data_IF_303638726083
#
_entry.id   IF_303638726083
#
_cell.length_a   1.000
_cell.length_b   1.000
_cell.length_c   1.000
_cell.angle_alpha   90.00
_cell.angle_beta   90.00
_cell.angle_gamma   90.00
#
_symmetry.space_group_name_H-M   'P 1'
#
loop_
_entity.id
_entity.type
_entity.pdbx_description
1 polymer ?
#
# COMPACT_ATOMS: atom_id res chain seq x y z
N UNK A 1 -20.38 -28.65 40.04
CA UNK A 1 -20.06 -27.33 39.51
C UNK A 1 -18.15 -27.51 40.03
N UNK A 2 -17.65 -27.93 39.03
CA UNK A 2 -16.61 -28.56 38.59
C UNK A 2 -15.72 -26.55 37.94
N UNK A 3 -14.34 -26.61 39.27
CA UNK A 3 -13.76 -25.70 38.49
C UNK A 3 -13.18 -25.96 38.02
N UNK A 4 -13.04 -25.47 36.82
CA UNK A 4 -11.47 -25.43 35.95
C UNK A 4 -10.42 -24.27 36.76
N UNK A 5 -9.37 -25.04 36.74
CA UNK A 5 -7.88 -24.53 37.63
C UNK A 5 -7.26 -23.91 36.13
N UNK A 6 -7.13 -22.65 36.07
CA UNK A 6 -5.85 -22.19 34.96
C UNK A 6 -4.86 -22.43 35.63
N UNK A 7 -4.15 -23.16 35.07
CA UNK A 7 -2.89 -23.61 35.39
C UNK A 7 -2.19 -22.33 34.38
N UNK A 8 -0.79 -21.49 35.18
CA UNK A 8 -0.47 -20.85 34.73
C UNK A 8 0.82 -21.43 33.45
N UNK A 9 1.20 -20.88 32.88
CA UNK A 9 2.32 -21.81 31.87
C UNK A 9 3.58 -22.40 33.34
N UNK A 10 3.34 -23.16 33.31
CA UNK A 10 5.06 -23.62 33.96
C UNK A 10 5.70 -23.47 33.06
N UNK A 11 7.62 -22.78 33.65
CA UNK A 11 8.53 -22.68 33.11
C UNK A 11 8.95 -24.47 32.62
N UNK A 12 8.79 -24.78 31.49
CA UNK A 12 10.01 -26.07 31.28
C UNK A 12 9.28 -26.15 29.40
N UNK A 13 9.85 -25.62 28.41
CA UNK A 13 10.85 -26.22 27.59
C UNK A 13 11.79 -25.67 27.30
N UNK A 14 12.82 -25.28 27.06
CA UNK A 14 13.46 -24.53 26.72
C UNK A 14 14.27 -25.83 24.73
N UNK A 15 13.22 -25.62 24.45
CA UNK A 15 13.65 -25.87 22.99
C UNK A 15 13.57 -24.91 21.97
N UNK A 16 14.23 -25.08 21.36
CA UNK A 16 14.90 -24.09 20.65
C UNK A 16 13.76 -23.21 19.98
N UNK A 17 13.43 -22.11 20.24
CA UNK A 17 12.52 -21.50 19.66
C UNK A 17 13.53 -20.59 18.22
N UNK A 18 13.65 -21.56 17.47
CA UNK A 18 13.97 -20.49 16.05
C UNK A 18 12.92 -19.08 16.34
N UNK A 19 13.55 -17.65 16.19
CA UNK A 19 12.85 -17.22 16.29
C UNK A 19 12.41 -16.53 15.33
N UNK A 20 11.01 -16.98 15.04
CA UNK A 20 10.10 -16.97 13.75
C UNK A 20 10.14 -15.51 13.63
N UNK A 21 10.47 -14.85 12.14
CA UNK A 21 10.40 -13.80 11.76
C UNK A 21 9.27 -13.23 11.48
N UNK A 22 8.71 -12.41 12.00
CA UNK A 22 7.70 -11.69 11.77
C UNK A 22 7.72 -10.32 10.92
N UNK A 23 7.91 -10.03 9.91
CA UNK A 23 7.60 -8.75 9.31
C UNK A 23 6.36 -8.13 9.96
N UNK A 24 6.25 -6.26 9.40
CA UNK A 24 5.48 -5.46 8.69
C UNK A 24 5.50 -5.60 7.56
N UNK A 25 4.51 -4.86 7.01
CA UNK A 25 4.16 -4.78 5.56
C UNK A 25 3.67 -3.30 5.49
N UNK A 26 3.93 -2.56 5.47
CA UNK A 26 2.82 -1.21 4.57
C UNK A 26 2.14 -1.73 2.70
N UNK A 27 1.35 -2.64 2.93
CA UNK A 27 0.60 -1.99 1.58
C UNK A 27 0.05 -0.59 0.97
N UNK A 28 1.44 0.25 0.53
CA UNK A 28 0.42 1.24 -0.21
C UNK A 28 -0.43 1.74 -1.85
N UNK A 29 -0.81 1.96 -1.76
CA UNK A 29 -1.51 2.77 -3.22
C UNK A 29 -0.32 2.88 -4.10
N UNK A 30 0.86 3.36 -3.70
CA UNK A 30 1.76 3.94 -4.87
C UNK A 30 2.76 3.37 -4.49
N UNK A 31 3.30 3.40 -2.99
CA UNK A 31 4.65 2.69 -2.62
C UNK A 31 3.89 1.30 -1.40
N UNK A 32 4.80 0.16 -1.67
CA UNK A 32 4.50 -0.15 -0.36
C UNK A 32 6.14 -0.74 0.18
N UNK A 33 5.97 -0.92 1.13
CA UNK A 33 7.35 -1.50 2.29
C UNK A 33 7.36 -2.15 2.83
N UNK A 34 8.14 -3.22 3.46
CA UNK A 34 8.44 -4.59 4.28
C UNK A 34 9.80 -3.82 5.02
N UNK A 35 9.16 -4.14 6.74
CA UNK A 35 10.31 -3.75 7.85
C UNK A 35 10.26 -5.46 8.69
N UNK A 36 11.00 -5.07 9.29
CA UNK A 36 11.81 -6.04 10.40
C UNK A 36 12.02 -5.46 11.84
N UNK A 37 11.54 -6.10 12.96
CA UNK A 37 11.55 -5.23 14.05
C UNK A 37 13.27 -6.60 14.89
N UNK A 38 14.04 -5.56 15.15
CA UNK A 38 15.25 -5.71 15.39
C UNK A 38 16.04 -5.21 16.64
N UNK A 39 15.89 -5.64 17.70
CA UNK A 39 16.27 -4.93 19.23
C UNK A 39 15.14 -4.33 19.07
N UNK A 40 13.80 -3.91 19.43
CA UNK A 40 12.73 -3.20 19.44
C UNK A 40 12.77 -1.72 18.52
N UNK A 41 13.38 -2.14 17.65
CA UNK A 41 13.66 -0.60 16.25
C UNK A 41 13.16 -1.29 14.93
N UNK A 42 12.06 -0.74 14.36
CA UNK A 42 11.73 -1.11 13.00
C UNK A 42 13.13 -0.64 11.90
N UNK A 43 13.17 -1.64 11.57
CA UNK A 43 14.15 -1.42 10.03
C UNK A 43 13.58 -1.92 8.86
N UNK A 44 13.55 -0.77 7.93
CA UNK A 44 13.03 -1.17 6.84
C UNK A 44 13.79 -2.09 5.97
N UNK A 45 13.33 -3.38 5.12
CA UNK A 45 14.46 -3.56 4.29
C UNK A 45 14.13 -3.17 2.96
N UNK A 46 15.57 -3.20 2.32
CA UNK A 46 15.77 -2.50 0.99
C UNK A 46 15.31 -3.49 0.13
N UNK A 47 14.57 -2.99 -0.89
CA UNK A 47 14.04 -3.66 -1.89
C UNK A 47 15.98 -3.57 -2.98
N UNK A 48 15.96 -5.12 -3.83
CA UNK A 48 16.89 -5.09 -4.51
C UNK A 48 17.20 -3.62 -5.83
N UNK A 49 18.43 -3.15 -5.60
CA UNK A 49 18.84 -1.73 -5.89
C UNK A 49 18.80 -0.54 -4.77
N UNK A 50 18.51 -0.98 -3.59
CA UNK A 50 18.70 -0.94 -2.53
C UNK A 50 17.59 0.37 -1.95
N UNK A 51 16.62 0.73 -2.98
CA UNK A 51 15.22 1.20 -2.89
C UNK A 51 14.56 0.77 -1.84
N UNK A 52 13.91 2.16 -0.57
CA UNK A 52 13.48 1.58 0.62
C UNK A 52 11.86 1.30 0.20
N UNK A 53 11.72 1.61 -1.09
CA UNK A 53 9.94 2.08 -1.47
C UNK A 53 9.62 0.93 -2.69
N UNK A 54 8.91 -0.43 -2.55
CA UNK A 54 8.88 -0.45 -3.85
C UNK A 54 7.24 0.11 -4.63
N UNK A 55 7.31 0.87 -5.52
CA UNK A 55 6.52 1.09 -6.84
C UNK A 55 5.59 0.25 -6.33
N UNK A 56 3.96 0.23 -6.02
CA UNK A 56 2.92 -0.85 -6.05
C UNK A 56 2.13 -0.65 -7.45
N UNK A 57 3.22 -0.75 -8.72
CA UNK A 57 2.88 -0.80 -10.04
C UNK A 57 2.79 -2.55 -10.92
N UNK A 58 1.40 -2.34 -11.27
CA UNK A 58 1.65 -4.08 -12.06
C UNK A 58 2.01 -3.78 -13.70
N UNK A 59 2.95 -4.65 -14.20
CA UNK A 59 3.25 -4.67 -15.50
C UNK A 59 3.30 -6.05 -16.08
N UNK A 60 2.85 -6.23 -17.18
CA UNK A 60 3.31 -7.46 -17.40
C UNK A 60 4.48 -7.18 -19.11
N UNK A 61 5.43 -7.67 -18.71
CA UNK A 61 6.53 -7.63 -19.69
C UNK A 61 6.83 -9.14 -20.13
N UNK A 62 6.77 -9.45 -21.23
CA UNK A 62 7.09 -10.75 -21.99
C UNK A 62 6.54 -11.62 -21.55
N UNK A 63 5.29 -11.38 -21.12
CA UNK A 63 4.29 -12.76 -20.86
C UNK A 63 4.15 -12.65 -19.31
N UNK A 64 4.55 -12.04 -18.86
CA UNK A 64 5.30 -12.24 -16.71
C UNK A 64 4.72 -11.36 -15.97
N UNK A 65 3.93 -11.22 -14.97
CA UNK A 65 3.43 -10.02 -14.21
C UNK A 65 4.57 -9.44 -13.64
N UNK A 66 5.26 -8.30 -13.24
CA UNK A 66 6.26 -7.27 -13.12
C UNK A 66 5.85 -6.01 -11.85
N UNK A 67 6.73 -6.50 -11.05
CA UNK A 67 6.12 -5.03 -9.50
C UNK A 67 7.19 -3.95 -10.00
N UNK A 68 6.63 -3.15 -9.38
CA UNK A 68 7.99 -1.99 -9.22
C UNK A 68 8.50 -1.61 -11.06
N UNK A 69 8.30 -2.10 -11.82
CA UNK A 69 8.85 -1.56 -13.17
C UNK A 69 8.36 -0.46 -13.76
N UNK A 70 8.20 0.54 -14.54
CA UNK A 70 8.36 1.31 -15.88
C UNK A 70 8.46 1.02 -16.59
N UNK A 71 8.08 0.42 -18.20
CA UNK A 71 8.43 0.56 -19.42
C UNK A 71 7.24 1.73 -20.03
N UNK A 72 7.66 1.75 -21.14
CA UNK A 72 7.03 2.75 -22.13
C UNK A 72 5.79 2.19 -22.40
N UNK A 73 5.46 0.97 -21.99
CA UNK A 73 4.24 0.39 -22.28
C UNK A 73 3.02 1.42 -21.38
N UNK A 74 1.73 0.91 -22.14
CA UNK A 74 0.40 1.99 -21.66
C UNK A 74 -0.04 1.16 -21.12
N UNK A 75 0.14 -0.17 -20.74
CA UNK A 75 -0.54 -1.31 -19.91
C UNK A 75 0.08 -1.60 -18.27
N UNK A 76 -0.26 -0.48 -17.87
CA UNK A 76 0.69 -0.07 -16.61
C UNK A 76 -0.59 0.05 -16.03
N UNK A 77 -0.91 -1.13 -14.49
CA UNK A 77 -1.68 -0.92 -13.22
C UNK A 77 -1.18 -0.47 -12.16
N UNK A 78 -1.72 0.89 -11.85
CA UNK A 78 -1.13 1.86 -10.60
C UNK A 78 -2.36 1.36 -9.44
N UNK A 79 -1.87 2.05 -8.27
CA UNK A 79 -3.16 1.74 -7.51
C UNK A 79 -3.80 0.70 -6.83
N UNK A 80 -3.51 -0.86 -6.91
CA UNK A 80 -4.51 -1.54 -7.19
C UNK A 80 -5.16 -1.90 -5.64
N UNK A 81 -4.12 -1.02 -4.71
CA UNK A 81 -5.16 -1.41 -3.60
C UNK A 81 -6.61 -0.64 -3.83
N UNK A 82 -6.47 0.45 -4.35
CA UNK A 82 -7.91 1.64 -4.63
C UNK A 82 -8.96 0.34 -4.91
N UNK A 83 -8.37 -0.58 -6.06
CA UNK A 83 -9.32 -1.65 -6.89
C UNK A 83 -10.24 -2.47 -5.71
N UNK A 84 -9.34 -2.86 -4.72
CA UNK A 84 -9.43 -3.96 -3.85
C UNK A 84 -11.08 -3.90 -3.51
N UNK A 85 -12.15 -4.78 -3.25
CA UNK A 85 -13.49 -4.62 -2.80
C UNK A 85 -14.09 -3.96 -4.08
N UNK A 86 -13.77 -3.26 -5.02
CA UNK A 86 -14.73 -2.52 -5.88
C UNK A 86 -15.24 -4.07 -7.03
N UNK A 87 -16.05 -3.30 -7.20
CA UNK A 87 -17.17 -4.36 -8.55
C UNK A 87 -16.87 -3.87 -10.15
N UNK A 88 -16.91 -4.86 -10.97
CA UNK A 88 -16.92 -4.50 -12.08
C UNK A 88 -17.33 -3.07 -12.27
N UNK A 89 -18.68 -2.73 -11.83
CA UNK A 89 -19.81 -1.98 -12.03
C UNK A 89 -19.45 -0.83 -11.71
N UNK A 90 -18.50 -0.42 -10.14
CA UNK A 90 -17.31 0.41 -9.72
C UNK A 90 -16.74 0.78 -10.10
N UNK A 91 -15.72 -0.12 -10.79
CA UNK A 91 -15.15 0.59 -11.70
C UNK A 91 -15.36 1.18 -13.14
N UNK A 92 -16.26 0.78 -13.81
CA UNK A 92 -16.49 1.49 -15.38
C UNK A 92 -17.25 2.50 -14.70
N UNK A 93 -18.10 2.90 -13.23
CA UNK A 93 -19.23 4.10 -13.40
C UNK A 93 -17.70 4.87 -12.55
N UNK A 94 -16.44 5.03 -12.75
CA UNK A 94 -15.32 5.83 -12.03
C UNK A 94 -15.07 6.16 -12.99
N UNK A 95 -15.21 7.63 -13.26
CA UNK A 95 -13.80 8.92 -14.76
C UNK A 95 -12.96 8.33 -14.23
N UNK A 96 -11.78 8.22 -13.03
CA UNK A 96 -10.40 7.71 -12.68
C UNK A 96 -10.30 6.52 -12.97
N UNK A 97 -11.08 5.85 -13.03
CA UNK A 97 -10.55 4.35 -13.40
C UNK A 97 -10.88 3.83 -14.46
N UNK A 98 -11.85 5.22 -15.40
CA UNK A 98 -12.40 4.45 -16.68
C UNK A 98 -11.01 4.06 -17.81
N UNK A 99 -9.81 4.06 -17.41
CA UNK A 99 -9.20 3.77 -18.07
C UNK A 99 -8.46 2.24 -17.90
N UNK A 100 -9.24 1.57 -16.91
CA UNK A 100 -9.34 0.52 -16.61
C UNK A 100 -10.37 -0.64 -16.85
N UNK A 101 -11.47 0.21 -18.13
CA UNK A 101 -12.87 -0.27 -17.80
C UNK A 101 -12.76 -0.92 -19.45
N UNK A 102 -11.96 -0.89 -20.24
CA UNK A 102 -11.22 -1.61 -21.09
C UNK A 102 -10.26 -2.74 -21.54
N UNK A 103 -10.15 -3.07 -19.92
CA UNK A 103 -9.20 -3.86 -19.68
C UNK A 103 -9.72 -5.24 -18.52
N UNK A 104 -11.42 -4.86 -18.12
CA UNK A 104 -11.96 -5.58 -17.44
C UNK A 104 -12.49 -7.16 -18.19
N UNK A 105 -12.57 -7.76 -17.58
CA UNK A 105 -13.32 -9.22 -18.32
C UNK A 105 -14.54 -9.30 -17.57
N UNK A 106 -15.79 -9.13 -18.23
CA UNK A 106 -17.11 -8.83 -18.22
C UNK A 106 -17.64 -10.29 -17.68
N UNK A 107 -18.60 -10.72 -16.58
CA UNK A 107 -19.10 -11.53 -16.19
C UNK A 107 -18.88 -12.23 -15.18
N UNK A 108 -17.80 -11.76 -14.43
CA UNK A 108 -17.06 -12.62 -13.21
C UNK A 108 -17.42 -12.12 -11.91
N UNK A 109 -17.85 -12.74 -11.06
CA UNK A 109 -18.21 -12.05 -9.82
C UNK A 109 -17.15 -11.64 -9.03
N UNK A 110 -16.02 -11.67 -9.14
CA UNK A 110 -14.71 -11.19 -8.90
C UNK A 110 -14.24 -10.21 -9.34
N UNK A 111 -14.03 -9.02 -10.14
CA UNK A 111 -13.27 -8.53 -10.95
C UNK A 111 -11.91 -9.08 -11.41
N UNK A 112 -11.63 -8.87 -12.93
CA UNK A 112 -10.35 -9.33 -13.46
C UNK A 112 -10.04 -8.41 -14.38
N UNK A 113 -8.65 -8.53 -14.71
CA UNK A 113 -8.25 -7.36 -16.01
C UNK A 113 -7.66 -8.29 -16.73
N UNK A 114 -8.12 -8.21 -17.88
CA UNK A 114 -6.81 -8.86 -19.25
C UNK A 114 -6.11 -7.59 -19.62
N UNK A 115 -5.16 -8.15 -19.05
CA UNK A 115 -3.53 -8.03 -19.66
C UNK A 115 -2.50 -8.03 -20.47
N UNK A 116 -2.67 -7.77 -21.73
CA UNK A 116 -1.75 -8.73 -22.91
C UNK A 116 -2.07 -9.83 -23.36
N UNK A 117 -3.43 -10.19 -22.78
CA UNK A 117 -4.17 -11.69 -23.15
C UNK A 117 -4.27 -13.03 -21.52
N UNK A 118 -3.28 -11.95 -20.76
CA UNK A 118 -3.15 -12.61 -19.51
C UNK A 118 -4.26 -11.56 -18.65
N UNK A 119 -5.51 -12.94 -17.93
CA UNK A 119 -6.52 -12.17 -17.02
C UNK A 119 -5.79 -12.88 -15.59
N UNK A 120 -6.33 -11.69 -15.15
CA UNK A 120 -5.50 -11.49 -13.54
C UNK A 120 -7.05 -10.74 -12.64
N UNK A 121 -6.94 -11.56 -11.23
CA UNK A 121 -7.54 -10.84 -10.49
C UNK A 121 -7.30 -10.23 -9.91
N UNK A 122 -8.10 -9.29 -9.22
CA UNK A 122 -7.24 -7.86 -8.21
C UNK A 122 -6.36 -8.30 -6.86
N UNK A 123 -7.15 -9.42 -5.72
CA UNK A 123 -6.10 -10.11 -5.66
C UNK A 123 -4.98 -10.31 -5.62
N UNK A 124 -5.37 -11.59 -6.81
CA UNK A 124 -3.83 -12.26 -7.48
C UNK A 124 -3.24 -10.62 -7.75
N UNK A 125 -3.39 -9.28 -8.29
CA UNK A 125 -2.54 -8.50 -8.67
C UNK A 125 -1.44 -7.82 -7.43
N UNK A 126 -2.31 -7.97 -6.20
CA UNK A 126 -1.71 -7.33 -5.36
C UNK A 126 -0.61 -8.29 -4.63
N UNK A 127 -1.03 -10.52 -4.87
CA UNK A 127 -0.54 -10.93 -4.33
C UNK A 127 1.05 -10.32 -5.10
N UNK A 128 1.13 -10.40 -6.00
CA UNK A 128 2.08 -10.08 -7.01
C UNK A 128 3.43 -8.58 -6.05
N UNK A 129 2.65 -8.49 -5.44
CA UNK A 129 3.73 -6.94 -4.50
C UNK A 129 3.92 -7.45 -3.60
N UNK A 130 2.86 -8.42 -2.99
CA UNK A 130 3.54 -9.08 -1.65
C UNK A 130 4.95 -10.08 -1.62
N UNK A 131 4.62 -10.79 -2.86
CA UNK A 131 5.26 -12.05 -3.84
C UNK A 131 7.41 -11.52 -3.61
N UNK A 132 7.27 -9.74 -4.40
CA UNK A 132 8.43 -9.09 -4.58
C UNK A 132 8.39 -8.36 -2.88
N UNK A 133 7.65 -7.98 -2.31
CA UNK A 133 7.84 -7.73 -0.92
C UNK A 133 8.55 -9.21 -0.02
N UNK A 134 8.32 -10.16 -0.43
CA UNK A 134 8.09 -11.24 0.82
C UNK A 134 9.96 -11.80 0.18
N UNK A 135 10.17 -11.97 -1.07
CA UNK A 135 11.32 -12.36 -1.57
C UNK A 135 12.89 -11.53 -1.28
N UNK A 136 12.53 -9.85 -0.90
CA UNK A 136 13.47 -8.93 -1.01
C UNK A 136 14.15 -9.41 0.71
N UNK A 137 13.01 -9.92 1.52
CA UNK A 137 12.99 -9.62 2.81
C UNK A 137 13.38 -10.98 2.82
N UNK A 138 13.48 -12.28 2.84
CA UNK A 138 14.17 -13.40 2.68
C UNK A 138 15.13 -13.60 2.17
N UNK A 139 15.92 -12.68 0.71
CA UNK A 139 16.99 -12.32 0.63
C UNK A 139 18.03 -12.03 1.33
N UNK A 140 17.43 -10.27 1.87
CA UNK A 140 17.92 -9.74 3.14
C UNK A 140 18.47 -10.26 4.68
N UNK A 141 17.23 -10.91 4.47
CA UNK A 141 17.41 -11.44 6.48
C UNK A 141 17.75 -13.18 5.70
N UNK A 142 18.36 -13.76 4.74
CA UNK A 142 19.36 -15.42 4.65
C UNK A 142 18.20 -16.56 5.32
N UNK A 143 16.71 -16.01 5.49
CA UNK A 143 16.17 -16.51 6.35
C UNK A 143 14.69 -16.70 5.40
N UNK A 144 13.57 -17.79 5.69
CA UNK A 144 12.29 -17.84 4.64
C UNK A 144 11.39 -17.19 6.10
N UNK A 145 10.78 -16.38 5.67
CA UNK A 145 9.56 -15.37 6.44
C UNK A 145 7.93 -15.60 5.83
N UNK A 146 7.85 -16.26 6.68
CA UNK A 146 6.17 -16.62 6.71
C UNK A 146 5.21 -15.47 7.45
N UNK A 147 5.39 -14.93 8.75
CA UNK A 147 4.40 -14.24 9.42
C UNK A 147 4.71 -12.81 9.11
N UNK A 148 3.34 -12.66 9.21
CA UNK A 148 3.63 -11.10 8.49
C UNK A 148 2.54 -9.87 9.33
N UNK A 149 2.55 -9.07 9.74
CA UNK A 149 1.26 -7.52 10.51
C UNK A 149 1.05 -6.58 8.99
N UNK A 150 0.35 -6.25 8.47
CA UNK A 150 -0.08 -5.87 7.23
C UNK A 150 -0.72 -4.95 7.38
N UNK A 151 -0.66 -3.23 7.02
CA UNK A 151 -1.51 -2.21 7.31
C UNK A 151 -2.83 -2.08 6.58
N UNK A 152 -3.72 -1.81 6.70
CA UNK A 152 -4.81 -1.37 5.79
C UNK A 152 -5.70 0.10 6.71
N UNK A 153 -6.18 0.16 5.37
CA UNK A 153 -6.94 1.65 5.67
C UNK A 153 -8.16 1.42 7.05
N UNK A 154 -8.35 2.00 7.95
CA UNK A 154 -9.54 2.15 8.53
C UNK A 154 -10.90 2.00 8.36
N UNK A 155 -11.32 2.60 7.04
CA UNK A 155 -12.35 2.63 6.64
C UNK A 155 -12.27 1.03 6.04
N UNK A 156 -11.40 0.37 5.59
CA UNK A 156 -11.23 -0.47 4.50
C UNK A 156 -12.78 -1.44 5.43
N UNK A 157 -13.72 -2.41 4.50
CA UNK A 157 -14.69 -3.19 5.21
C UNK A 157 -13.83 -4.80 5.34
N UNK A 158 -14.97 -5.48 5.75
CA UNK A 158 -14.44 -7.02 5.39
C UNK A 158 -14.23 -8.19 4.32
N UNK A 159 -14.75 -7.41 3.48
CA UNK A 159 -14.47 -7.36 2.39
C UNK A 159 -13.19 -6.74 1.95
N UNK A 160 -12.94 -5.56 1.92
CA UNK A 160 -11.62 -5.76 1.18
C UNK A 160 -10.72 -5.97 2.03
N UNK A 161 -10.88 -5.98 3.52
CA UNK A 161 -9.91 -6.68 4.34
C UNK A 161 -9.56 -8.52 4.07
N UNK A 162 -10.78 -8.36 3.73
CA UNK A 162 -10.47 -10.21 3.34
C UNK A 162 -9.89 -10.40 2.18
N UNK A 163 -9.71 -9.48 0.93
CA UNK A 163 -9.09 -9.66 -0.28
C UNK A 163 -7.70 -9.70 -0.07
N UNK A 164 -7.10 -8.15 1.08
CA UNK A 164 -5.97 -8.03 1.31
C UNK A 164 -5.22 -9.51 2.08
N UNK A 165 -5.95 -10.22 2.80
CA UNK A 165 -5.54 -11.23 3.29
C UNK A 165 -5.25 -12.40 2.65
N UNK A 166 -6.34 -12.81 1.87
CA UNK A 166 -6.13 -13.24 0.48
C UNK A 166 -4.89 -13.31 -0.90
N UNK A 167 -4.72 -12.51 -0.39
CA UNK A 167 -3.48 -11.89 -1.68
C UNK A 167 -2.22 -11.96 -0.90
N UNK A 168 -1.83 -12.00 0.34
CA UNK A 168 -0.75 -11.67 1.41
C UNK A 168 -0.67 -13.39 1.33
N UNK A 169 -1.69 -14.22 1.67
CA UNK A 169 -1.79 -15.53 1.81
C UNK A 169 -1.35 -16.69 0.43
N UNK A 170 -1.82 -15.57 -0.56
CA UNK A 170 -1.33 -16.54 -1.90
C UNK A 170 -0.05 -16.00 -2.56
N UNK A 171 0.70 -15.19 -2.19
CA UNK A 171 2.22 -14.87 -1.64
C UNK A 171 2.74 -15.46 -0.53
N UNK A 172 1.99 -16.13 0.09
CA UNK A 172 3.18 -17.50 1.00
C UNK A 172 3.05 -16.71 2.30
N UNK A 173 2.59 -15.41 2.82
CA UNK A 173 2.13 -15.29 4.23
C UNK A 173 1.35 -15.82 4.74
N UNK A 174 1.65 -15.99 6.11
CA UNK A 174 0.62 -15.92 7.52
C UNK A 174 0.35 -14.64 8.10
N UNK A 175 -0.76 -13.96 7.74
CA UNK A 175 -0.96 -12.64 8.43
C UNK A 175 -1.44 -12.98 9.59
N UNK A 176 -0.91 -12.85 10.85
CA UNK A 176 -1.03 -12.86 12.22
C UNK A 176 -1.92 -11.31 12.73
N UNK A 177 -1.77 -10.60 11.72
CA UNK A 177 -3.12 -9.06 12.12
C UNK A 177 -2.75 -8.48 10.86
N UNK A 178 -4.14 -7.65 11.07
CA UNK A 178 -4.44 -6.88 10.27
C UNK A 178 -4.42 -5.33 11.13
N UNK A 179 -3.59 -4.30 10.77
CA UNK A 179 -3.26 -3.43 11.35
C UNK A 179 -4.09 -2.06 10.84
N UNK A 180 -4.56 -1.07 11.53
CA UNK A 180 -5.69 0.17 11.09
C UNK A 180 -3.99 0.91 10.76
N UNK A 181 -3.78 1.49 9.72
CA UNK A 181 -2.63 2.44 9.43
C UNK A 181 -2.65 3.41 10.08
N UNK A 182 -4.25 4.43 10.34
CA UNK A 182 -3.49 5.50 11.47
C UNK A 182 -2.94 4.83 12.86
N UNK A 183 -3.50 3.58 13.41
CA UNK A 183 -3.28 3.21 14.59
C UNK A 183 -1.78 3.00 14.03
N UNK A 184 -1.24 2.43 13.29
CA UNK A 184 0.55 1.84 12.97
C UNK A 184 1.24 2.99 12.97
N UNK A 185 0.60 4.57 12.34
CA UNK A 185 1.16 5.54 12.64
C UNK A 185 1.40 6.20 13.77
N UNK A 186 0.18 6.54 14.41
CA UNK A 186 -0.07 6.54 15.61
C UNK A 186 1.47 5.28 16.74
N UNK A 187 1.64 4.26 16.39
CA UNK A 187 2.66 3.79 16.96
C UNK A 187 3.72 4.06 16.81
N UNK A 188 4.02 4.38 15.55
CA UNK A 188 5.53 4.91 14.85
C UNK A 188 5.72 6.18 15.54
N UNK A 189 5.10 7.11 16.07
CA UNK A 189 4.90 8.73 16.56
C UNK A 189 5.25 8.16 18.06
N UNK A 190 5.76 6.83 18.62
CA UNK A 190 5.40 6.87 20.11
C UNK A 190 4.17 7.54 20.62
N UNK A 191 3.18 6.95 19.98
CA UNK A 191 2.20 7.39 21.23
C UNK A 191 1.71 6.46 22.49
N UNK A 192 2.28 5.34 22.04
CA UNK A 192 2.01 4.23 23.52
C UNK A 192 2.97 4.68 24.75
N UNK A 193 3.69 5.31 24.17
CA UNK A 193 4.53 5.95 25.85
C UNK A 193 3.60 6.68 26.43
N UNK A 194 2.31 6.57 26.77
CA UNK A 194 1.34 7.34 27.74
C UNK A 194 0.98 8.85 27.84
N UNK A 195 0.88 9.08 27.00
CA UNK A 195 0.27 10.49 26.28
C UNK A 195 -1.13 9.93 26.16
N UNK A 196 -1.94 10.11 27.09
CA UNK A 196 -3.52 10.33 26.93
C UNK A 196 -4.06 11.76 26.26
N UNK A 197 -4.78 11.70 25.33
CA UNK A 197 -5.76 12.23 24.58
C UNK A 197 -5.88 12.01 23.14
N UNK A 198 -6.38 12.69 22.55
CA UNK A 198 -7.39 12.79 20.87
C UNK A 198 -6.18 13.34 20.21
N UNK A 199 -6.00 12.43 19.21
CA UNK A 199 -5.02 13.05 18.29
C UNK A 199 -6.09 12.56 16.89
N UNK A 200 -5.56 13.51 16.08
CA UNK A 200 -5.96 13.64 14.49
C UNK A 200 -4.63 13.11 13.99
N UNK A 201 -4.80 11.90 12.82
CA UNK A 201 -3.80 11.36 12.08
C UNK A 201 -4.43 11.90 10.26
N UNK A 202 -3.74 13.00 9.89
CA UNK A 202 -3.76 13.10 8.60
C UNK A 202 -2.82 12.49 7.62
N UNK A 203 -2.81 11.52 6.82
CA UNK A 203 -2.95 10.91 5.63
C UNK A 203 -3.18 11.03 4.48
N UNK A 204 -2.28 11.67 3.61
CA UNK A 204 -2.46 12.42 2.25
C UNK A 204 -0.96 11.31 1.76
N UNK A 205 -2.12 10.14 1.03
CA UNK A 205 -1.09 9.47 0.36
C UNK A 205 -1.02 9.80 -0.88
N UNK A 206 -0.34 8.62 -2.11
CA UNK A 206 -0.01 9.09 -3.58
C UNK A 206 -1.24 8.89 -4.05
N UNK A 207 -2.48 7.82 -2.99
CA UNK A 207 -4.11 7.51 -3.62
C UNK A 207 -4.88 7.83 -3.17
N UNK A 208 -5.13 8.08 -2.00
CA UNK A 208 -6.06 8.32 -1.10
C UNK A 208 -5.68 9.49 -0.21
N UNK A 209 -7.04 10.13 0.64
CA UNK A 209 -6.28 11.22 1.86
C UNK A 209 -7.32 10.18 2.58
N UNK A 210 -6.70 10.16 3.77
CA UNK A 210 -7.54 9.04 5.01
C UNK A 210 -7.07 10.72 6.43
N UNK A 211 -8.48 10.35 6.85
CA UNK A 211 -8.06 11.29 8.28
C UNK A 211 -8.83 10.75 9.27
N UNK A 212 -8.33 10.59 10.55
CA UNK A 212 -8.18 9.65 11.90
C UNK A 212 -8.60 10.08 12.76
N UNK A 213 -9.19 10.14 13.82
CA UNK A 213 -9.52 10.74 15.03
C UNK A 213 -9.05 9.56 15.85
N UNK A 214 -8.16 9.32 16.69
CA UNK A 214 -7.66 8.66 17.66
C UNK A 214 -7.52 9.06 19.01
N UNK A 215 -8.56 8.43 19.82
CA UNK A 215 -8.02 8.38 21.66
C UNK A 215 -7.39 7.42 21.98
N UNK A 216 -6.69 8.53 23.25
CA UNK A 216 -5.47 6.77 23.67
C UNK A 216 -5.83 7.22 25.37
N UNK A 217 -6.09 6.05 25.78
CA UNK A 217 -6.63 6.37 27.28
C UNK A 217 -5.93 4.63 27.82
N UNK A 218 -5.51 5.16 29.44
CA UNK A 218 -5.02 3.51 29.78
C UNK A 218 -4.24 2.80 28.94
N UNK A 219 -3.19 3.60 27.82
CA UNK A 219 -2.48 2.82 27.15
C UNK A 219 -3.18 1.84 25.77
N UNK A 220 -4.35 2.27 25.58
CA UNK A 220 -5.43 1.64 24.73
C UNK A 220 -5.44 2.69 23.79
N UNK A 221 -5.31 2.42 22.38
CA UNK A 221 -5.63 3.11 21.36
C UNK A 221 -7.25 3.22 20.67
N UNK A 222 -8.22 3.68 20.59
CA UNK A 222 -9.35 3.40 19.96
C UNK A 222 -9.27 4.58 19.07
N UNK A 223 -9.47 4.05 17.49
CA UNK A 223 -10.02 4.91 16.41
C UNK A 223 -11.42 5.15 16.48
N UNK A 224 -11.70 6.63 16.86
CA UNK A 224 -13.24 7.09 17.04
C UNK A 224 -13.90 7.46 16.21
N UNK A 225 -13.18 8.21 15.31
CA UNK A 225 -13.86 8.57 13.84
C UNK A 225 -13.15 8.48 12.74
N UNK A 226 -13.32 8.16 11.44
CA UNK A 226 -12.94 8.06 10.17
C UNK A 226 -13.50 9.20 9.11
N UNK A 227 -12.37 9.63 8.50
CA UNK A 227 -12.94 10.61 7.01
C UNK A 227 -11.98 10.50 5.84
N UNK A 228 -12.10 10.94 5.07
CA UNK A 228 -11.16 10.84 3.60
C UNK A 228 -11.88 11.06 2.26
N UNK A 229 -10.83 10.92 1.22
CA UNK A 229 -11.86 10.33 0.10
C UNK A 229 -10.15 9.62 -0.39
N UNK A 230 -11.08 8.60 -1.02
CA UNK A 230 -10.26 7.21 -1.29
C UNK A 230 -9.44 7.23 -3.34
N UNK A 231 -10.27 8.41 -3.55
CA UNK A 231 -9.82 8.84 -4.46
C UNK A 231 -9.11 10.63 -5.11
N UNK A 232 -8.48 10.83 -3.97
CA UNK A 232 -7.80 11.49 -3.91
C UNK A 232 -6.27 11.46 -3.04
N UNK A 233 -5.17 11.98 -4.01
CA UNK A 233 -4.02 11.88 -3.06
C UNK A 233 -2.86 12.54 -4.48
N UNK A 234 -2.03 12.20 -4.26
CA UNK A 234 -0.56 12.57 -4.87
C UNK A 234 -0.60 12.23 -6.49
N UNK A 235 -1.00 11.22 -6.82
CA UNK A 235 -1.49 11.04 -8.23
C UNK A 235 -2.08 11.91 -9.15
N UNK A 236 -3.62 12.19 -8.38
CA UNK A 236 -4.53 13.28 -8.73
C UNK A 236 -4.00 14.69 -8.86
N UNK A 237 -3.22 15.35 -8.00
CA UNK A 237 -2.77 16.26 -7.85
C UNK A 237 -1.24 16.48 -9.33
N UNK A 238 -1.03 15.08 -9.50
CA UNK A 238 -0.19 15.02 -10.75
C UNK A 238 -0.58 15.36 -11.99
N UNK A 239 -1.85 14.78 -11.96
CA UNK A 239 -3.07 15.20 -13.54
C UNK A 239 -3.12 16.21 -13.15
N UNK A 240 -3.63 17.00 -12.35
CA UNK A 240 -3.86 18.37 -12.36
C UNK A 240 -3.14 19.41 -13.15
N UNK A 241 -1.65 18.80 -12.52
CA UNK A 241 -0.36 19.77 -12.86
C UNK A 241 -0.13 19.03 -14.63
N UNK A 242 -0.24 17.49 -14.80
CA UNK A 242 -0.25 17.58 -16.05
C UNK A 242 -0.94 18.74 -16.97
N UNK A 243 -2.18 18.72 -16.72
CA UNK A 243 -3.40 19.68 -17.91
C UNK A 243 -2.65 20.81 -17.58
N UNK A 244 -1.90 21.49 -16.59
CA UNK A 244 -1.77 22.87 -16.45
C UNK A 244 -0.56 23.30 -17.09
N UNK A 245 0.78 22.23 -17.32
CA UNK A 245 1.86 22.30 -18.15
C UNK A 245 1.86 21.78 -19.57
N UNK A 246 0.72 21.01 -19.50
CA UNK A 246 0.04 20.52 -21.22
C UNK A 246 -0.56 22.14 -21.64
N UNK A 247 -1.25 22.99 -21.02
CA UNK A 247 -1.61 24.21 -21.99
C UNK A 247 -1.08 24.91 -21.63
N UNK A 248 0.30 25.49 -20.73
CA UNK A 248 0.96 26.07 -20.65
C UNK A 248 2.32 26.04 -21.61
N UNK A 249 2.82 25.05 -21.93
CA UNK A 249 3.90 24.40 -22.83
C UNK A 249 3.26 23.99 -24.24
N UNK A 250 1.93 24.05 -24.75
CA UNK A 250 1.76 23.02 -25.70
C UNK A 250 1.82 21.46 -25.81
N UNK A 251 2.46 21.05 -24.92
CA UNK A 251 2.88 19.56 -24.59
C UNK A 251 2.12 18.47 -24.96
N UNK A 252 1.96 17.48 -25.15
CA UNK A 252 0.45 16.24 -25.27
C UNK A 252 1.11 15.46 -24.57
N UNK A 253 -0.42 15.33 -23.53
CA UNK A 253 0.12 14.51 -22.33
C UNK A 253 0.62 13.34 -22.83
N UNK A 254 1.44 13.13 -22.29
CA UNK A 254 2.24 11.20 -22.35
C UNK A 254 2.80 11.29 -20.96
N UNK A 255 3.20 10.03 -20.69
CA UNK A 255 3.98 9.29 -19.95
C UNK A 255 4.84 10.25 -19.32
N UNK A 256 5.93 10.35 -20.21
CA UNK A 256 6.71 11.55 -19.85
C UNK A 256 6.56 13.02 -19.11
N UNK A 257 5.36 13.47 -20.28
CA UNK A 257 4.92 14.87 -19.69
C UNK A 257 4.25 14.40 -17.84
N UNK A 258 3.93 13.06 -17.90
CA UNK A 258 3.82 12.98 -16.33
C UNK A 258 4.17 12.53 -15.42
N UNK A 259 5.71 12.20 -16.13
CA UNK A 259 6.64 11.59 -14.98
C UNK A 259 7.36 13.06 -14.24
N UNK A 260 7.42 14.05 -15.92
CA UNK A 260 8.02 15.56 -15.23
C UNK A 260 6.89 16.47 -14.96
N UNK A 261 5.96 16.24 -14.90
CA UNK A 261 4.61 16.69 -13.54
C UNK A 261 5.10 16.40 -12.28
N UNK A 262 5.33 15.07 -11.76
CA UNK A 262 5.36 14.21 -10.89
C UNK A 262 6.45 14.83 -9.84
N UNK A 263 7.79 15.48 -10.98
CA UNK A 263 9.06 15.88 -10.46
C UNK A 263 8.74 17.45 -9.74
N UNK A 264 8.22 18.03 -10.61
CA UNK A 264 7.89 19.97 -10.54
C UNK A 264 6.84 19.53 -9.06
N UNK A 265 6.00 19.07 -8.93
CA UNK A 265 5.58 18.82 -7.52
C UNK A 265 6.24 18.39 -6.46
N UNK A 266 7.05 17.46 -7.00
CA UNK A 266 7.93 16.73 -5.31
C UNK A 266 9.17 18.01 -5.17
N UNK A 267 9.85 19.12 -6.46
CA UNK A 267 10.31 20.09 -6.26
C UNK A 267 9.75 21.37 -5.75
N UNK A 268 8.26 21.47 -6.12
CA UNK A 268 7.76 22.66 -5.20
C UNK A 268 8.16 22.53 -3.94
N UNK A 269 7.76 21.37 -3.06
CA UNK A 269 7.77 20.90 -1.50
C UNK A 269 8.35 21.23 -0.61
N UNK A 270 10.03 21.59 -1.83
CA UNK A 270 11.35 22.06 -0.86
C UNK A 270 11.69 23.98 -1.71
N UNK A 271 11.16 23.92 -2.71
CA UNK A 271 11.40 25.42 -3.99
C UNK A 271 10.16 26.32 -3.76
N UNK A 272 10.05 27.64 -3.91
CA UNK A 272 9.12 28.56 -4.02
C UNK A 272 8.56 28.60 -5.30
N UNK A 273 9.65 28.07 -6.49
CA UNK A 273 9.78 28.06 -7.89
C UNK A 273 10.17 26.65 -8.74
N UNK A 274 9.52 26.36 -10.06
CA UNK A 274 10.20 25.51 -10.88
C UNK A 274 10.30 25.89 -12.58
N UNK A 275 11.71 25.83 -12.63
CA UNK A 275 11.58 25.84 -14.34
C UNK A 275 11.22 25.10 -14.82
N UNK A 276 10.13 25.09 -15.55
CA UNK A 276 9.30 24.17 -16.71
C UNK A 276 9.64 24.70 -18.23
N UNK A 277 10.15 24.06 -19.31
CA UNK A 277 10.73 24.28 -20.75
C UNK A 277 10.18 26.00 -20.59
N UNK A 278 11.25 26.74 -19.97
CA UNK A 278 11.18 27.75 -20.08
C UNK A 278 10.18 29.02 -18.96
N UNK A 279 9.24 27.99 -18.60
CA UNK A 279 8.18 29.01 -17.68
C UNK A 279 8.59 29.12 -16.15
N UNK A 280 8.19 29.73 -15.78
CA UNK A 280 8.51 29.98 -13.96
C UNK A 280 7.04 29.19 -13.46
N UNK A 281 6.91 28.10 -12.63
CA UNK A 281 5.79 27.54 -12.00
C UNK A 281 6.07 27.36 -10.41
#
# INVERSE_FOLDING_TARGET
MQIIEISEPGASDQSEQSDEIVVGIDFGTTNSLIAVSNNHKAEIIKMSGGLELLPSIINIIDGKVTVGKTDASKNIIRSVKRLLAKSSEDIINNTTLSSLSDMLVLGESTPKISLRGTEISLPEMAAEVFKVLKSNAELALGSSVQKAVVSVPAYFDDSARGQVLFAAKLAGFEVIRLIAEPTAAAYAYGLQNNTEGTYLVYDLGGGTFDVSILNMQLGVLQVVATGGDNMLGGDDIDMLLVEYLSALSGLKVSTDLIARAKGVKEELSFKSEVIFDGNII
#
